data_IF_063029714384
#
_entry.id   IF_063029714384
#
_cell.length_a   1.000
_cell.length_b   1.000
_cell.length_c   1.000
_cell.angle_alpha   90.00
_cell.angle_beta   90.00
_cell.angle_gamma   90.00
#
_symmetry.space_group_name_H-M   'P 1'
#
loop_
_entity.id
_entity.type
_entity.pdbx_description
1 polymer ?
#
# COMPACT_ATOMS: atom_id res chain seq x y z
N UNK A 1 8.03 -6.96 -9.12
CA UNK A 1 8.28 -6.16 -8.12
C UNK A 1 9.54 -7.17 -7.13
N UNK A 2 10.52 -6.76 -6.74
CA UNK A 2 11.35 -7.62 -5.87
C UNK A 2 10.79 -8.09 -4.68
N UNK A 3 11.43 -9.49 -4.51
CA UNK A 3 10.40 -9.93 -3.34
C UNK A 3 10.38 -9.53 -1.79
N UNK A 4 11.59 -8.40 -1.62
CA UNK A 4 11.83 -7.87 -0.21
C UNK A 4 10.72 -6.63 -0.24
N UNK A 5 10.44 -6.04 -1.94
CA UNK A 5 9.52 -5.23 -1.50
C UNK A 5 8.01 -5.72 -1.86
N UNK A 6 7.61 -6.73 -1.84
CA UNK A 6 6.11 -6.97 -1.65
C UNK A 6 6.27 -7.29 -0.43
N UNK A 7 6.91 -8.19 0.79
CA UNK A 7 6.83 -7.67 1.76
C UNK A 7 6.76 -6.82 2.42
N UNK A 8 7.60 -5.97 1.96
CA UNK A 8 7.46 -4.63 2.29
C UNK A 8 5.62 -3.97 2.53
N UNK A 9 5.86 -3.79 1.36
CA UNK A 9 4.36 -3.40 1.40
C UNK A 9 3.28 -3.90 2.09
N UNK A 10 3.20 -5.43 1.89
CA UNK A 10 2.34 -6.35 2.56
C UNK A 10 2.27 -5.81 3.80
N UNK A 11 3.45 -5.99 4.69
CA UNK A 11 3.43 -5.51 5.95
C UNK A 11 3.14 -3.90 6.36
N UNK A 12 3.13 -3.13 5.70
CA UNK A 12 2.87 -2.08 5.94
C UNK A 12 1.36 -1.62 5.39
N UNK A 13 0.36 -2.12 4.73
CA UNK A 13 -0.74 -2.35 4.23
C UNK A 13 -1.36 -3.36 5.39
N UNK A 14 -1.21 -4.02 6.06
CA UNK A 14 -0.94 -4.96 7.28
C UNK A 14 -1.48 -3.93 8.58
N UNK A 15 -0.33 -3.22 8.77
CA UNK A 15 -0.03 -2.23 9.76
C UNK A 15 -1.27 -1.02 9.60
N UNK A 16 -1.65 -0.87 8.44
CA UNK A 16 -2.51 0.56 8.39
C UNK A 16 -3.85 0.05 8.57
N UNK A 17 -4.14 -1.17 7.93
CA UNK A 17 -5.35 -1.59 8.08
C UNK A 17 -5.72 -1.98 9.52
N UNK A 18 -4.92 -2.70 10.33
CA UNK A 18 -4.96 -2.88 11.69
C UNK A 18 -5.17 -1.15 12.46
N UNK A 19 -4.24 -0.11 12.24
CA UNK A 19 -4.88 1.15 12.90
C UNK A 19 -5.72 1.83 12.26
N UNK A 20 -6.28 1.64 10.98
CA UNK A 20 -7.63 1.74 10.20
C UNK A 20 -8.91 1.48 11.29
N UNK A 21 -9.01 -0.19 11.19
CA UNK A 21 -9.68 -0.34 11.83
C UNK A 21 -10.00 -0.36 13.03
N UNK A 22 -8.77 -0.18 14.19
CA UNK A 22 -8.85 0.45 15.50
C UNK A 22 -9.16 2.09 15.68
N UNK A 23 -8.80 3.10 14.45
CA UNK A 23 -9.23 4.32 14.35
C UNK A 23 -10.84 4.70 14.28
N UNK A 24 -11.31 3.49 13.32
CA UNK A 24 -12.86 3.40 12.81
C UNK A 24 -13.63 3.15 14.34
N UNK A 25 -12.96 1.68 15.26
CA UNK A 25 -13.67 1.41 16.50
C UNK A 25 -13.54 2.49 18.02
N UNK A 26 -12.20 3.45 17.72
CA UNK A 26 -12.30 4.01 18.75
C UNK A 26 -12.96 5.77 18.44
N UNK A 27 -13.69 5.97 17.11
CA UNK A 27 -13.88 7.05 16.58
C UNK A 27 -13.51 7.96 16.40
N UNK A 28 -12.18 7.69 15.96
CA UNK A 28 -10.99 8.60 15.48
C UNK A 28 -11.28 8.92 14.30
N UNK A 29 -12.25 9.44 13.87
CA UNK A 29 -12.55 9.62 12.30
C UNK A 29 -11.27 10.57 11.42
N UNK A 30 -10.42 11.50 11.71
CA UNK A 30 -9.69 11.91 11.24
C UNK A 30 -8.27 11.14 11.42
N UNK A 31 -8.06 10.26 12.17
CA UNK A 31 -6.68 9.16 11.95
C UNK A 31 -7.25 7.98 11.42
N UNK A 32 -8.41 7.52 10.97
CA UNK A 32 -8.95 6.77 10.19
C UNK A 32 -9.13 7.44 8.43
N UNK A 33 -9.18 8.66 8.31
CA UNK A 33 -9.16 9.16 6.66
C UNK A 33 -7.55 8.80 6.72
N UNK A 34 -6.27 9.61 7.54
CA UNK A 34 -5.00 9.45 7.51
C UNK A 34 -5.07 8.09 6.97
N UNK A 35 -5.43 6.79 7.74
CA UNK A 35 -4.44 5.61 7.07
C UNK A 35 -5.31 5.19 6.26
N UNK A 36 -6.80 5.35 5.72
CA UNK A 36 -7.25 5.09 5.14
C UNK A 36 -6.66 5.59 3.41
N UNK A 37 -6.63 7.06 3.55
CA UNK A 37 -5.41 7.32 2.62
C UNK A 37 -4.07 6.72 2.08
N UNK A 38 -3.51 6.26 3.15
CA UNK A 38 -2.05 5.27 3.26
C UNK A 38 -2.53 4.02 2.58
N UNK A 39 -3.58 3.28 2.59
CA UNK A 39 -3.99 1.96 2.33
C UNK A 39 -3.80 2.39 0.95
N UNK A 40 -4.62 3.30 0.62
CA UNK A 40 -5.10 3.43 -0.90
C UNK A 40 -4.20 3.62 -1.66
N UNK A 41 -3.06 4.38 -1.30
CA UNK A 41 -1.66 4.48 -1.52
C UNK A 41 -0.81 3.26 -1.98
N UNK A 42 -0.60 2.39 -1.00
CA UNK A 42 -0.17 0.72 -1.40
C UNK A 42 -0.45 0.12 -2.07
N UNK A 43 -2.17 0.23 -2.30
CA UNK A 43 -2.43 -0.53 -3.41
C UNK A 43 -2.29 0.00 -4.60
N UNK A 44 -2.18 1.09 -4.88
CA UNK A 44 -1.79 2.10 -6.32
C UNK A 44 -0.59 1.49 -6.60
N UNK A 45 0.48 1.43 -5.26
CA UNK A 45 1.92 1.36 -5.73
C UNK A 45 1.96 0.16 -5.93
N UNK A 46 1.62 -0.89 -5.43
CA UNK A 46 0.96 -2.31 -5.72
C UNK A 46 0.74 -2.76 -6.95
N UNK A 47 -0.24 -2.11 -7.89
CA UNK A 47 -0.64 -1.96 -8.92
C UNK A 47 0.28 -1.56 -10.13
N UNK A 48 0.55 0.02 -9.12
CA UNK A 48 1.72 0.70 -10.61
C UNK A 48 2.94 -0.36 -10.75
N UNK A 49 3.73 -0.65 -9.84
CA UNK A 49 4.60 -1.26 -9.51
C UNK A 49 4.45 -2.43 -10.71
N UNK A 50 3.57 -3.14 -10.87
CA UNK A 50 2.84 -4.02 -11.73
C UNK A 50 3.85 -3.51 -13.30
N UNK A 51 2.86 -2.30 -13.82
CA UNK A 51 2.93 -1.37 -14.97
C UNK A 51 4.58 -1.17 -15.30
N UNK A 52 4.61 -0.38 -14.21
CA UNK A 52 6.32 0.52 -14.26
C UNK A 52 7.63 -0.70 -14.62
N UNK A 53 7.73 -1.78 -14.05
CA UNK A 53 8.40 -2.99 -13.84
C UNK A 53 8.04 -3.60 -15.28
N UNK A 54 6.94 -3.72 -16.20
CA UNK A 54 6.84 -4.70 -17.33
C UNK A 54 7.12 -3.24 -18.34
N UNK A 55 6.99 -2.05 -18.14
CA UNK A 55 7.52 -0.81 -18.87
C UNK A 55 8.91 -0.96 -19.41
N UNK A 56 9.76 -1.22 -18.08
CA UNK A 56 11.03 -1.32 -17.69
C UNK A 56 12.06 -2.38 -18.72
N UNK A 57 11.22 -3.59 -18.84
CA UNK A 57 11.63 -4.85 -18.92
C UNK A 57 11.64 -4.64 -20.81
N UNK A 58 10.70 -4.20 -20.71
CA UNK A 58 10.38 -4.32 -22.60
C UNK A 58 11.70 -3.10 -23.36
N UNK A 59 12.21 -1.82 -22.46
CA UNK A 59 13.25 -0.89 -23.07
C UNK A 59 14.49 -1.44 -22.60
N UNK A 60 14.85 -2.40 -21.63
CA UNK A 60 15.68 -3.48 -21.65
C UNK A 60 16.26 -4.44 -23.01
N UNK A 61 15.29 -4.69 -23.66
CA UNK A 61 15.65 -5.82 -24.53
C UNK A 61 15.65 -5.03 -25.92
#
# INVERSE_FOLDING_TARGET
MNRRQFITVALFTAVETYFFNESIMSEHYFMAIFWAFLILRNIQISYVMGRIVDEIDKHLK
#
